data_IF_130349602131
#
_entry.id   IF_130349602131
#
_cell.length_a   1.000
_cell.length_b   1.000
_cell.length_c   1.000
_cell.angle_alpha   90.00
_cell.angle_beta   90.00
_cell.angle_gamma   90.00
#
_symmetry.space_group_name_H-M   'P 1'
#
loop_
_entity.id
_entity.type
_entity.pdbx_description
1 polymer ?
#
# COMPACT_ATOMS: atom_id res chain seq x y z
N UNK A 1 34.58 13.86 -30.32
CA UNK A 1 33.39 13.02 -30.80
C UNK A 1 32.84 11.75 -29.60
N UNK A 2 34.17 10.99 -29.01
CA UNK A 2 34.45 9.22 -28.83
C UNK A 2 33.28 10.60 -27.46
N UNK A 3 33.60 11.19 -26.48
CA UNK A 3 32.54 11.27 -25.28
C UNK A 3 31.04 11.39 -25.58
N UNK A 4 30.89 12.19 -26.39
CA UNK A 4 28.92 12.34 -27.04
C UNK A 4 28.57 10.74 -27.58
N UNK A 5 29.68 10.27 -28.55
CA UNK A 5 29.48 8.74 -28.19
C UNK A 5 28.35 8.31 -27.53
N UNK A 6 29.67 7.82 -26.55
CA UNK A 6 29.76 7.33 -25.15
C UNK A 6 28.07 7.88 -24.34
N UNK A 7 28.44 9.57 -24.04
CA UNK A 7 26.95 9.63 -23.46
C UNK A 7 25.61 9.14 -24.02
N UNK A 8 25.66 9.09 -25.39
CA UNK A 8 24.75 8.63 -25.98
C UNK A 8 24.15 6.80 -25.90
N UNK A 9 25.12 6.43 -26.16
CA UNK A 9 25.08 4.87 -25.36
C UNK A 9 24.89 4.88 -24.41
N UNK A 10 25.27 5.67 -23.13
CA UNK A 10 24.89 5.45 -21.68
C UNK A 10 22.98 6.05 -21.85
N UNK A 11 22.89 6.42 -22.38
CA UNK A 11 21.36 7.23 -22.19
C UNK A 11 20.32 6.38 -22.80
N UNK A 12 20.87 5.54 -24.28
CA UNK A 12 19.88 4.71 -24.95
C UNK A 12 19.65 3.41 -23.39
N UNK A 13 21.05 2.56 -22.91
CA UNK A 13 20.98 2.11 -22.17
C UNK A 13 20.14 2.23 -20.86
N UNK A 14 20.03 3.91 -20.33
CA UNK A 14 19.40 4.16 -19.69
C UNK A 14 17.69 4.46 -19.73
N UNK A 15 17.23 4.39 -21.33
CA UNK A 15 16.31 4.77 -21.32
C UNK A 15 15.55 3.12 -21.78
N UNK A 16 16.09 1.75 -21.78
CA UNK A 16 16.07 0.93 -22.32
C UNK A 16 15.68 0.36 -20.50
N UNK A 17 16.84 0.36 -19.69
CA UNK A 17 16.41 0.36 -17.56
C UNK A 17 14.97 0.93 -17.36
N UNK A 18 15.22 1.98 -17.62
CA UNK A 18 13.34 2.71 -17.55
C UNK A 18 11.69 2.17 -18.30
N UNK A 19 12.03 1.39 -19.39
CA UNK A 19 10.44 0.80 -19.46
C UNK A 19 10.28 0.16 -18.76
N UNK A 20 8.95 0.36 -18.63
CA UNK A 20 7.86 -0.20 -17.88
C UNK A 20 7.89 -1.82 -17.62
N UNK A 21 7.89 -2.65 -16.64
CA UNK A 21 7.37 -4.27 -16.62
C UNK A 21 6.03 -4.20 -17.32
N UNK A 22 5.70 -5.76 -17.82
CA UNK A 22 4.51 -5.95 -17.90
C UNK A 22 3.16 -5.87 -16.81
N UNK A 23 4.02 -5.91 -15.75
CA UNK A 23 2.84 -6.38 -14.32
C UNK A 23 3.21 -4.58 -13.57
N UNK A 24 3.48 -4.04 -14.36
CA UNK A 24 3.90 -1.95 -13.76
C UNK A 24 2.02 -1.50 -13.45
N UNK A 25 1.86 -1.54 -12.33
CA UNK A 25 1.00 -1.44 -11.35
C UNK A 25 0.62 0.49 -12.23
N UNK A 26 -0.22 0.90 -12.80
CA UNK A 26 -0.86 2.31 -13.22
C UNK A 26 0.07 3.38 -12.14
N UNK A 27 -0.63 2.80 -10.91
CA UNK A 27 -0.18 3.82 -9.79
C UNK A 27 1.17 4.00 -9.46
N UNK A 28 2.28 2.95 -10.05
CA UNK A 28 4.18 3.20 -10.33
C UNK A 28 4.25 4.01 -11.45
N UNK A 29 3.50 4.18 -12.43
CA UNK A 29 3.70 4.87 -13.71
C UNK A 29 4.44 6.18 -13.61
N UNK A 30 5.48 6.82 -13.93
CA UNK A 30 5.73 7.81 -13.87
C UNK A 30 6.89 8.15 -12.53
N UNK A 31 7.15 7.41 -11.67
CA UNK A 31 8.05 7.48 -10.55
C UNK A 31 9.28 7.80 -10.77
N UNK A 32 9.61 8.25 -10.97
CA UNK A 32 11.41 8.65 -11.97
C UNK A 32 12.65 9.26 -10.31
N UNK A 33 12.05 9.31 -9.13
CA UNK A 33 12.52 9.54 -8.04
C UNK A 33 12.50 8.49 -6.89
N UNK A 34 13.62 8.47 -6.01
CA UNK A 34 13.51 7.81 -4.63
C UNK A 34 12.20 8.43 -3.44
N UNK A 35 12.14 9.84 -3.76
CA UNK A 35 11.48 10.68 -3.05
C UNK A 35 9.93 10.31 -3.28
N UNK A 36 9.65 10.30 -4.72
CA UNK A 36 8.03 10.25 -4.97
C UNK A 36 7.75 8.68 -4.85
N UNK A 37 8.38 7.72 -5.01
CA UNK A 37 8.38 6.11 -4.69
C UNK A 37 8.41 5.97 -3.18
N UNK A 38 9.03 6.48 -2.10
CA UNK A 38 8.40 6.49 -0.50
C UNK A 38 6.89 7.72 -0.50
N UNK A 39 6.61 8.55 -1.08
CA UNK A 39 5.64 8.99 -0.93
C UNK A 39 4.23 7.93 -1.05
N UNK A 40 4.44 7.37 -2.46
CA UNK A 40 3.69 6.60 -2.62
C UNK A 40 3.55 5.21 -1.69
N UNK A 41 4.51 4.79 -1.32
CA UNK A 41 4.56 3.75 -0.48
C UNK A 41 3.86 4.01 0.88
N UNK A 42 3.88 5.19 1.49
CA UNK A 42 3.10 5.53 2.54
C UNK A 42 1.81 5.79 2.54
N UNK A 43 1.49 6.88 1.41
CA UNK A 43 -0.06 6.62 1.35
C UNK A 43 -0.45 5.59 0.99
N UNK A 44 0.03 4.47 0.23
CA UNK A 44 -0.68 2.92 0.28
C UNK A 44 -0.72 2.41 1.62
N UNK A 45 0.35 2.32 2.78
CA UNK A 45 0.22 2.17 3.91
C UNK A 45 -0.81 2.56 4.69
N UNK A 46 -1.25 3.96 4.69
CA UNK A 46 -2.54 4.34 5.05
C UNK A 46 -3.58 4.06 4.44
N UNK A 47 -3.70 3.84 3.20
CA UNK A 47 -4.92 3.05 2.77
C UNK A 47 -5.10 1.65 3.29
N UNK A 48 -3.93 0.85 3.10
CA UNK A 48 -4.12 -0.55 3.83
C UNK A 48 -4.50 -0.27 5.18
N UNK A 49 -4.07 0.65 6.17
CA UNK A 49 -4.43 0.74 7.47
C UNK A 49 -5.97 0.98 7.71
N UNK A 50 -6.31 1.87 6.90
CA UNK A 50 -7.85 2.73 7.05
C UNK A 50 -8.71 1.51 6.34
N UNK A 51 -8.39 0.82 5.45
CA UNK A 51 -9.28 -0.47 4.82
C UNK A 51 -9.34 -1.57 5.77
N UNK A 52 -8.39 -1.50 6.64
CA UNK A 52 -8.22 -2.78 7.47
C UNK A 52 -8.97 -2.35 8.82
N UNK A 53 -9.14 -1.14 9.04
CA UNK A 53 -9.72 -0.44 9.98
C UNK A 53 -11.07 -0.48 9.84
N UNK A 54 -11.67 -0.10 8.96
CA UNK A 54 -12.93 0.03 8.34
C UNK A 54 -13.66 -1.47 8.19
N UNK A 55 -12.78 -2.29 7.69
CA UNK A 55 -13.24 -3.75 7.82
C UNK A 55 -13.38 -4.61 9.27
N UNK A 56 -12.21 -4.46 9.94
CA UNK A 56 -12.99 -4.72 11.28
C UNK A 56 -14.18 -3.93 11.89
N UNK A 57 -14.42 -2.66 11.92
CA UNK A 57 -15.36 -1.95 12.44
C UNK A 57 -16.54 -2.50 11.86
N UNK A 58 -16.99 -2.46 11.01
CA UNK A 58 -18.17 -3.40 10.13
C UNK A 58 -18.47 -4.37 10.51
N UNK A 59 -17.48 -5.65 10.81
CA UNK A 59 -17.38 -7.07 11.71
C UNK A 59 -17.64 -6.52 12.95
N UNK A 60 -17.48 -5.95 13.62
CA UNK A 60 -18.00 -5.72 14.95
C UNK A 60 -19.26 -5.05 14.76
N UNK A 61 -19.84 -4.06 13.98
CA UNK A 61 -21.08 -3.84 13.73
C UNK A 61 -21.73 -4.74 13.13
N UNK A 62 -21.72 -5.62 12.58
CA UNK A 62 -22.41 -7.20 12.25
C UNK A 62 -22.87 -7.71 13.03
N UNK A 63 -21.73 -7.91 14.23
CA UNK A 63 -21.62 -9.36 15.15
C UNK A 63 -22.96 -8.37 16.13
N UNK A 64 -23.06 -7.24 16.26
CA UNK A 64 -23.82 -6.68 16.93
C UNK A 64 -25.29 -6.31 16.50
N UNK A 65 -25.95 -6.41 15.66
CA UNK A 65 -26.74 -6.25 14.46
C UNK A 65 -27.22 -7.31 14.30
N UNK A 66 -26.44 -8.97 14.44
CA UNK A 66 -26.84 -10.30 14.73
C UNK A 66 -27.63 -10.93 16.13
N UNK A 67 -26.53 -10.16 17.51
CA UNK A 67 -26.93 -10.58 18.52
C UNK A 67 -27.17 -9.32 19.35
N UNK A 68 -28.63 -8.67 19.06
CA UNK A 68 -28.69 -7.20 19.75
C UNK A 68 -29.53 -7.99 20.93
N UNK A 69 -28.97 -8.67 21.65
CA UNK A 69 -29.70 -9.01 22.96
C UNK A 69 -28.54 -9.68 24.06
N UNK A 70 -27.24 -9.23 23.33
CA UNK A 70 -26.04 -9.53 24.15
C UNK A 70 -25.21 -8.01 23.71
N UNK A 71 -24.65 -7.80 24.88
CA UNK A 71 -23.70 -6.92 25.34
C UNK A 71 -22.21 -7.45 24.85
N UNK A 72 -21.74 -7.01 23.49
CA UNK A 72 -20.06 -7.54 23.14
C UNK A 72 -19.33 -6.84 24.23
N UNK A 73 -18.36 -7.85 24.48
CA UNK A 73 -17.38 -6.77 25.22
C UNK A 73 -16.05 -6.82 23.78
N UNK A 74 -15.90 -5.80 23.63
CA UNK A 74 -15.03 -5.16 22.60
C UNK A 74 -13.53 -4.28 23.40
N UNK A 75 -13.95 -4.57 24.57
CA UNK A 75 -12.47 -3.95 25.30
C UNK A 75 -11.37 -4.36 25.27
N UNK A 76 -10.26 -4.23 24.95
CA UNK A 76 -8.86 -5.11 24.18
C UNK A 76 -9.19 -5.71 22.90
N UNK A 77 -9.97 -5.42 22.24
CA UNK A 77 -10.31 -5.66 20.87
C UNK A 77 -9.82 -5.24 19.67
N UNK A 78 -8.79 -5.32 19.34
CA UNK A 78 -8.10 -3.87 18.20
C UNK A 78 -7.75 -5.17 16.85
N UNK A 79 -8.07 -4.48 15.90
CA UNK A 79 -7.16 -4.63 14.22
C UNK A 79 -5.68 -5.10 14.48
N UNK A 80 -5.25 -4.29 15.40
CA UNK A 80 -3.76 -4.37 15.28
C UNK A 80 -3.08 -5.01 16.62
N UNK A 81 -4.08 -5.71 17.25
CA UNK A 81 -3.26 -6.52 18.62
C UNK A 81 -4.17 -8.11 18.77
N UNK A 82 -3.67 -8.88 19.57
CA UNK A 82 -4.07 -10.25 19.50
C UNK A 82 -5.09 -10.12 20.72
N UNK A 83 -6.56 -10.72 20.33
CA UNK A 83 -7.31 -11.34 21.49
C UNK A 83 -6.49 -12.39 22.18
N UNK A 84 -6.68 -11.72 23.55
CA UNK A 84 -5.89 -12.70 24.78
C UNK A 84 -7.22 -13.45 25.76
N UNK A 85 -7.54 -14.71 26.09
CA UNK A 85 -8.69 -15.18 26.47
C UNK A 85 -10.30 -14.52 26.04
N UNK A 86 -10.47 -14.86 24.76
CA UNK A 86 -11.74 -14.78 24.44
C UNK A 86 -13.13 -15.84 24.48
#
# INVERSE_FOLDING_TARGET
MEERNKLQEELGALQLSMTPVEDEPETARGLSTRAELIEKIQALGQDVLDGVKFGFDNAVDQLKVLNPTIELNTEGLSMLKRVENG
#
